data_IF_511008642093
#
_entry.id   IF_511008642093
#
_cell.length_a   1.000
_cell.length_b   1.000
_cell.length_c   1.000
_cell.angle_alpha   90.00
_cell.angle_beta   90.00
_cell.angle_gamma   90.00
#
_symmetry.space_group_name_H-M   'P 1'
#
loop_
_entity.id
_entity.type
_entity.pdbx_description
1 polymer ?
#
# COMPACT_ATOMS: atom_id res chain seq x y z
N UNK A 1 12.11 35.85 31.36
CA UNK A 1 11.11 35.35 31.10
C UNK A 1 9.98 36.29 30.25
N UNK A 2 10.12 36.44 29.04
CA UNK A 2 8.75 35.97 27.78
C UNK A 2 8.30 37.12 27.93
N UNK A 3 7.67 37.37 26.09
CA UNK A 3 7.46 36.71 25.22
C UNK A 3 7.79 36.88 23.75
N UNK A 4 8.66 36.63 23.31
CA UNK A 4 8.74 36.32 21.50
C UNK A 4 8.32 34.80 21.39
N UNK A 5 6.89 34.61 21.30
CA UNK A 5 6.83 33.31 20.66
C UNK A 5 5.10 33.53 20.65
N UNK A 6 5.38 33.66 19.20
CA UNK A 6 3.87 33.25 18.12
C UNK A 6 4.59 33.28 16.66
N UNK A 7 4.44 32.63 15.78
CA UNK A 7 3.85 32.09 14.49
C UNK A 7 4.87 32.51 13.26
N UNK A 8 6.03 32.03 13.55
CA UNK A 8 7.03 31.86 12.22
C UNK A 8 7.88 30.44 12.36
N UNK A 9 7.12 29.13 12.07
CA UNK A 9 7.10 27.94 11.28
C UNK A 9 6.35 27.27 10.95
N UNK A 10 6.51 27.71 9.66
CA UNK A 10 5.66 27.25 8.88
C UNK A 10 6.60 27.13 7.13
N UNK A 11 7.85 27.10 7.31
CA UNK A 11 8.82 26.63 5.99
C UNK A 11 10.23 26.45 6.28
N UNK A 12 9.79 24.97 7.22
CA UNK A 12 11.35 24.46 7.15
C UNK A 12 12.00 23.78 5.40
N UNK A 13 13.04 25.07 5.51
CA UNK A 13 14.24 24.74 4.44
C UNK A 13 14.12 23.55 4.03
N UNK A 14 13.65 23.69 2.57
CA UNK A 14 14.07 22.54 1.73
C UNK A 14 15.29 22.87 1.46
N UNK A 15 16.05 21.34 1.61
CA UNK A 15 16.95 20.70 0.94
C UNK A 15 17.46 19.41 0.55
N UNK A 16 18.43 18.53 0.47
CA UNK A 16 18.77 17.60 -0.02
C UNK A 16 17.85 16.29 1.41
N UNK A 17 17.64 17.28 2.82
CA UNK A 17 17.33 16.92 3.77
C UNK A 17 15.30 16.34 3.43
N UNK A 18 14.69 17.00 2.44
CA UNK A 18 13.49 16.64 2.29
C UNK A 18 12.93 15.20 2.52
N UNK A 19 13.19 14.61 1.81
CA UNK A 19 13.53 12.60 1.74
C UNK A 19 13.84 11.79 3.01
N UNK A 20 14.39 12.70 3.89
CA UNK A 20 15.68 12.10 4.76
C UNK A 20 14.70 12.51 5.93
N UNK A 21 13.90 14.11 5.96
CA UNK A 21 13.12 14.18 7.11
C UNK A 21 11.82 14.13 6.96
N UNK A 22 11.38 13.40 5.68
CA UNK A 22 10.48 13.48 5.07
C UNK A 22 9.61 12.09 6.74
N UNK A 23 8.07 12.49 7.21
CA UNK A 23 7.82 11.55 7.54
C UNK A 23 7.32 10.39 6.54
N UNK A 24 7.05 8.96 7.47
CA UNK A 24 6.35 8.13 6.87
C UNK A 24 5.62 7.94 5.38
N UNK A 25 4.43 9.24 6.00
CA UNK A 25 3.94 9.06 4.90
C UNK A 25 4.43 10.14 3.94
N UNK A 26 4.94 11.07 3.81
CA UNK A 26 5.47 11.40 2.56
C UNK A 26 6.42 10.74 1.86
N UNK A 27 7.61 9.75 2.82
CA UNK A 27 8.20 9.04 2.21
C UNK A 27 7.77 8.07 1.00
N UNK A 28 6.20 7.81 1.50
CA UNK A 28 5.35 6.38 0.79
C UNK A 28 4.91 7.02 -0.61
N UNK A 29 4.58 8.51 -0.51
CA UNK A 29 4.05 8.86 -1.71
C UNK A 29 5.13 9.14 -2.77
N UNK A 30 6.70 10.47 -1.99
CA UNK A 30 7.76 10.20 -3.34
C UNK A 30 8.48 9.29 -3.37
N UNK A 31 8.01 7.77 -3.33
CA UNK A 31 8.92 6.52 -3.46
C UNK A 31 7.52 5.47 -4.38
N UNK A 32 6.58 6.40 -4.73
CA UNK A 32 5.87 5.75 -5.43
C UNK A 32 6.36 5.78 -6.98
N UNK A 33 6.01 4.65 -7.81
CA UNK A 33 6.21 4.77 -9.11
C UNK A 33 5.73 5.51 -9.83
N UNK A 34 4.43 5.74 -9.79
CA UNK A 34 3.54 7.06 -10.31
C UNK A 34 4.05 8.65 -9.81
N UNK A 35 4.41 9.08 -8.43
CA UNK A 35 5.23 10.00 -8.39
C UNK A 35 6.40 9.87 -9.71
N UNK A 36 7.55 9.21 -9.74
CA UNK A 36 8.75 8.73 -10.84
C UNK A 36 8.34 9.25 -12.48
N UNK A 37 6.26 8.54 -12.57
CA UNK A 37 6.03 8.73 -13.43
C UNK A 37 5.60 10.24 -13.99
N UNK A 38 5.02 10.84 -12.73
CA UNK A 38 4.24 12.02 -13.23
C UNK A 38 5.26 13.72 -12.78
N UNK A 39 6.38 13.11 -12.21
CA UNK A 39 7.39 14.14 -11.69
C UNK A 39 8.79 13.39 -11.61
N UNK A 40 9.31 13.06 -12.72
CA UNK A 40 10.49 12.51 -13.51
C UNK A 40 11.51 13.28 -12.64
N UNK A 41 11.59 14.71 -12.85
CA UNK A 41 12.60 15.72 -12.06
C UNK A 41 12.76 15.89 -10.66
N UNK A 42 12.08 15.29 -9.95
CA UNK A 42 11.53 15.47 -8.06
C UNK A 42 12.85 14.92 -7.67
N UNK A 43 13.94 13.82 -8.36
CA UNK A 43 15.08 13.52 -7.61
C UNK A 43 16.24 14.34 -7.65
N UNK A 44 16.11 15.17 -9.17
CA UNK A 44 17.26 15.80 -9.33
C UNK A 44 17.15 17.15 -8.38
N UNK A 45 15.46 17.83 -8.64
CA UNK A 45 15.49 18.54 -8.01
C UNK A 45 15.74 18.98 -6.71
N UNK A 46 15.19 18.29 -5.67
CA UNK A 46 15.51 17.37 -4.66
C UNK A 46 17.08 17.77 -4.16
N UNK A 47 18.03 17.12 -4.74
CA UNK A 47 19.31 17.58 -4.67
C UNK A 47 19.80 19.50 -5.01
N UNK A 48 19.30 19.63 -6.22
CA UNK A 48 19.52 20.98 -6.13
C UNK A 48 19.06 21.79 -5.70
N UNK A 49 18.12 21.32 -4.40
CA UNK A 49 17.05 22.45 -4.15
C UNK A 49 16.83 23.36 -5.46
N UNK A 50 16.20 23.08 -6.57
CA UNK A 50 15.47 24.01 -7.30
C UNK A 50 14.13 23.35 -8.29
N UNK A 51 12.99 23.30 -7.02
CA UNK A 51 11.75 22.86 -7.50
C UNK A 51 10.95 23.49 -8.60
N UNK A 52 10.68 22.95 -9.61
CA UNK A 52 9.46 23.79 -10.98
C UNK A 52 8.34 23.78 -9.65
N UNK A 53 7.68 24.80 -10.18
CA UNK A 53 5.92 25.41 -9.88
C UNK A 53 5.16 24.11 -9.48
N UNK A 54 5.07 22.97 -10.51
CA UNK A 54 4.27 21.91 -10.51
C UNK A 54 5.08 21.24 -9.40
N UNK A 55 5.99 20.51 -9.13
CA UNK A 55 7.01 19.70 -8.49
C UNK A 55 6.51 20.16 -6.80
N UNK A 56 6.54 21.70 -6.53
CA UNK A 56 6.41 22.35 -5.06
C UNK A 56 4.93 22.70 -5.25
N UNK A 57 4.03 22.70 -5.83
CA UNK A 57 2.82 22.60 -5.79
C UNK A 57 2.40 20.90 -5.39
N UNK A 58 2.43 19.90 -5.61
CA UNK A 58 2.77 18.45 -5.24
C UNK A 58 3.20 17.98 -3.68
N UNK A 59 4.32 19.10 -3.84
CA UNK A 59 5.14 18.55 -2.56
C UNK A 59 4.27 19.36 -1.05
N UNK A 60 3.58 20.89 -1.47
CA UNK A 60 2.66 20.95 -0.62
C UNK A 60 1.45 20.16 -0.43
N UNK A 61 0.80 20.05 -1.23
CA UNK A 61 -0.84 19.16 -1.34
C UNK A 61 -0.33 17.82 -0.75
N UNK A 62 1.08 17.01 -0.96
CA UNK A 62 1.49 16.19 -0.33
C UNK A 62 1.83 16.30 1.53
N UNK A 63 2.25 17.12 1.21
CA UNK A 63 2.31 17.79 3.04
C UNK A 63 1.43 18.02 3.65
N UNK A 64 0.39 18.66 3.29
CA UNK A 64 -0.97 18.72 3.89
C UNK A 64 -1.43 17.70 3.97
N UNK A 65 -1.79 16.76 3.02
CA UNK A 65 -2.24 15.20 3.32
C UNK A 65 -1.66 14.69 4.57
N UNK A 66 0.03 14.51 4.28
CA UNK A 66 0.71 13.60 5.65
C UNK A 66 0.42 14.41 7.14
N UNK A 67 0.46 15.56 6.68
CA UNK A 67 -0.27 16.65 8.22
C UNK A 67 -1.71 15.91 8.69
N UNK A 68 -2.65 16.28 7.67
CA UNK A 68 -3.84 15.61 7.84
C UNK A 68 -3.75 14.27 8.48
N UNK A 69 -3.22 13.12 7.72
CA UNK A 69 -3.04 11.77 8.32
C UNK A 69 -2.69 11.71 9.55
N UNK A 70 -1.46 12.52 9.77
CA UNK A 70 -0.93 12.11 11.36
C UNK A 70 -1.44 12.55 11.82
N UNK A 71 -2.40 13.75 12.06
CA UNK A 71 -3.20 14.11 13.28
C UNK A 71 -4.39 13.53 14.07
N UNK A 72 -4.88 12.62 12.67
CA UNK A 72 -5.77 11.30 12.98
C UNK A 72 -5.30 10.10 12.82
N UNK A 73 -4.21 9.91 12.90
CA UNK A 73 -3.41 8.73 13.76
C UNK A 73 -3.87 8.72 15.57
N UNK A 74 -5.03 8.40 15.79
CA UNK A 74 -5.51 8.08 17.17
C UNK A 74 -4.83 7.18 17.78
N UNK A 75 -3.91 7.23 18.88
CA UNK A 75 -3.13 5.83 19.66
C UNK A 75 -3.96 5.06 19.89
N UNK A 76 -5.34 5.53 20.82
CA UNK A 76 -5.96 4.77 21.61
C UNK A 76 -6.56 3.85 20.54
N UNK A 77 -6.70 3.90 19.22
CA UNK A 77 -7.43 2.64 18.04
C UNK A 77 -6.16 1.90 17.85
N UNK A 78 -5.48 1.48 18.46
CA UNK A 78 -4.19 0.55 18.85
C UNK A 78 -4.22 -0.83 17.80
N UNK A 79 -5.52 -1.25 18.19
CA UNK A 79 -5.65 -2.79 17.68
C UNK A 79 -6.77 -3.36 16.36
N UNK A 80 -7.61 -2.24 16.52
CA UNK A 80 -9.16 -3.12 15.34
C UNK A 80 -10.17 -2.20 14.23
N UNK A 81 -9.95 -1.15 14.14
CA UNK A 81 -10.34 -0.56 13.05
C UNK A 81 -9.47 -0.12 11.67
N UNK A 82 -9.52 -1.14 10.89
CA UNK A 82 -8.76 -1.09 9.79
C UNK A 82 -9.53 0.30 8.72
N UNK A 83 -10.97 0.00 8.95
CA UNK A 83 -11.95 0.85 7.93
C UNK A 83 -11.87 2.66 8.90
N UNK A 84 -12.16 2.37 9.81
CA UNK A 84 -12.16 3.68 10.18
C UNK A 84 -10.17 5.09 9.88
N UNK A 85 -9.52 3.82 10.02
CA UNK A 85 -8.13 4.36 9.75
C UNK A 85 -7.99 4.68 8.35
N UNK A 86 -8.68 3.75 7.54
CA UNK A 86 -8.62 4.48 5.41
C UNK A 86 -9.78 5.45 5.48
N UNK A 87 -10.62 5.70 6.32
CA UNK A 87 -11.95 6.13 6.21
C UNK A 87 -11.20 7.89 6.59
N UNK A 88 -10.50 7.53 7.68
CA UNK A 88 -9.65 9.16 7.36
C UNK A 88 -8.44 9.31 6.79
N UNK A 89 -7.87 8.35 5.97
CA UNK A 89 -7.04 8.68 5.17
C UNK A 89 -7.56 8.82 3.66
N UNK A 90 -8.78 8.16 3.01
CA UNK A 90 -9.48 8.70 2.21
C UNK A 90 -10.10 10.54 2.68
N UNK A 91 -10.16 10.87 3.84
CA UNK A 91 -10.89 11.97 3.95
C UNK A 91 -9.91 13.20 3.93
N UNK A 92 -8.67 12.98 4.36
CA UNK A 92 -7.26 13.25 4.10
C UNK A 92 -7.25 13.75 2.46
N UNK A 93 -7.01 12.61 1.77
CA UNK A 93 -7.09 13.04 0.20
C UNK A 93 -7.72 13.61 -0.58
N UNK A 94 -8.79 13.35 0.03
CA UNK A 94 -10.03 14.42 -0.84
C UNK A 94 -10.18 15.35 -0.20
N UNK A 95 -9.57 16.10 0.80
CA UNK A 95 -9.47 17.74 0.95
C UNK A 95 -7.75 18.00 0.51
N UNK A 96 -7.10 17.21 0.57
CA UNK A 96 -5.92 17.86 0.10
C UNK A 96 -5.19 17.85 -1.12
N UNK A 97 -5.85 16.89 -1.84
CA UNK A 97 -4.69 16.10 -3.48
C UNK A 97 -5.54 16.60 -4.15
N UNK A 98 -5.11 16.93 -4.61
CA UNK A 98 -5.50 17.22 -6.35
C UNK A 98 -4.84 16.91 -7.27
N UNK A 99 -5.72 16.68 -8.77
CA UNK A 99 -5.32 16.52 -10.01
C UNK A 99 -3.87 15.00 -9.85
N UNK A 100 -2.73 15.78 -10.30
CA UNK A 100 -2.14 14.33 -10.06
C UNK A 100 -1.46 14.06 -8.85
N UNK A 101 -1.28 14.84 -8.03
CA UNK A 101 -1.40 14.28 -6.38
C UNK A 101 -2.19 13.34 -5.88
N UNK A 102 -3.38 13.35 -6.28
CA UNK A 102 -4.28 12.55 -5.95
C UNK A 102 -4.33 11.19 -6.82
N UNK A 103 -3.79 11.78 -8.09
CA UNK A 103 -3.36 10.24 -8.85
C UNK A 103 -2.51 9.40 -8.35
N UNK A 104 -1.47 9.91 -7.79
CA UNK A 104 -0.01 9.27 -6.92
C UNK A 104 -0.57 8.32 -5.65
N UNK A 105 -1.41 9.28 -4.82
CA UNK A 105 -2.14 8.63 -3.60
C UNK A 105 -3.21 7.14 -3.92
N UNK A 106 -3.85 7.65 -5.45
CA UNK A 106 -4.62 6.21 -6.16
C UNK A 106 -3.59 4.83 -6.27
N UNK A 107 -2.68 5.21 -6.51
CA UNK A 107 -1.36 3.84 -6.73
C UNK A 107 -1.12 3.76 -5.51
N UNK A 108 -0.92 4.49 -4.47
CA UNK A 108 -0.46 3.90 -3.01
C UNK A 108 -0.99 3.40 -2.33
N UNK A 109 -2.52 3.49 -2.30
CA UNK A 109 -3.80 3.11 -1.81
C UNK A 109 -3.74 1.53 -2.26
N UNK A 110 -3.61 1.33 -3.92
CA UNK A 110 -3.96 0.16 -4.45
C UNK A 110 -2.85 -0.75 -3.41
N UNK A 111 -1.58 -0.39 -3.36
CA UNK A 111 -0.71 -1.20 -3.10
C UNK A 111 -1.15 -1.67 -1.41
N UNK A 112 -1.16 -0.45 -0.94
CA UNK A 112 -2.38 -1.04 0.53
C UNK A 112 -3.20 -1.63 0.68
N UNK A 113 -3.90 -1.47 -0.34
CA UNK A 113 -5.12 -3.21 -0.40
C UNK A 113 -4.67 -4.06 -0.88
N UNK A 114 -3.81 -4.40 -1.30
CA UNK A 114 -3.26 -4.96 -2.21
C UNK A 114 -2.66 -6.14 -1.10
N UNK A 115 -1.62 -5.52 0.28
CA UNK A 115 -1.32 -5.84 1.15
C UNK A 115 -2.05 -6.27 2.28
N UNK A 116 -2.91 -6.15 2.30
CA UNK A 116 -4.10 -6.21 2.98
C UNK A 116 -5.28 -8.04 2.23
N UNK A 117 -4.94 -7.63 0.97
CA UNK A 117 -5.61 -9.16 0.61
C UNK A 117 -4.05 -10.21 0.72
N UNK A 118 -3.31 -9.88 0.33
CA UNK A 118 -1.78 -10.83 0.77
C UNK A 118 -2.25 -11.38 2.30
N UNK A 119 -2.38 -10.53 3.88
CA UNK A 119 -2.65 -10.85 4.65
C UNK A 119 -3.55 -11.52 5.47
N UNK A 120 -5.14 -11.41 4.49
CA UNK A 120 -6.18 -12.02 4.91
C UNK A 120 -6.05 -13.74 4.15
N UNK A 121 -6.01 -13.36 2.82
CA UNK A 121 -4.91 -14.99 2.27
C UNK A 121 -4.24 -15.91 2.85
N UNK A 122 -3.03 -15.11 3.40
CA UNK A 122 -2.22 -15.49 4.50
C UNK A 122 -3.08 -16.23 5.54
N UNK A 123 -3.93 -15.31 6.26
CA UNK A 123 -4.68 -15.95 7.04
C UNK A 123 -5.39 -17.18 7.11
N UNK A 124 -5.77 -17.41 5.59
CA UNK A 124 -7.00 -18.34 5.37
C UNK A 124 -5.98 -19.31 4.89
N UNK A 125 -4.81 -19.26 4.84
CA UNK A 125 -3.75 -19.96 4.11
C UNK A 125 -2.99 -20.57 4.71
N UNK A 126 -2.43 -20.64 5.96
CA UNK A 126 -1.43 -20.80 6.52
C UNK A 126 -0.66 -21.75 5.94
N UNK A 127 0.71 -21.41 6.35
CA UNK A 127 2.21 -22.47 6.17
C UNK A 127 2.29 -23.34 6.32
N UNK A 128 0.84 -24.47 6.83
CA UNK A 128 0.99 -25.58 6.95
C UNK A 128 0.21 -26.16 5.74
N UNK A 129 -0.39 -25.24 5.15
CA UNK A 129 -1.13 -25.82 3.27
C UNK A 129 -0.01 -26.07 2.52
N UNK A 130 1.03 -25.41 2.75
CA UNK A 130 1.99 -25.01 1.64
C UNK A 130 2.72 -26.92 2.02
N UNK A 131 2.53 -27.43 3.26
CA UNK A 131 2.77 -28.99 3.06
C UNK A 131 2.06 -29.75 2.54
N UNK A 132 1.10 -29.63 1.97
CA UNK A 132 0.14 -30.33 1.29
C UNK A 132 -0.03 -30.33 0.06
N UNK A 133 0.57 -29.07 -0.62
CA UNK A 133 0.50 -28.73 -1.77
C UNK A 133 1.93 -28.00 -2.24
N UNK A 134 2.07 -28.42 -3.35
CA UNK A 134 3.47 -28.30 -4.36
C UNK A 134 3.52 -26.57 -4.20
N UNK A 135 5.11 -26.13 -4.12
CA UNK A 135 4.99 -24.31 -3.78
C UNK A 135 4.86 -24.19 -5.22
N UNK A 136 4.88 -24.38 -6.14
CA UNK A 136 4.46 -23.91 -7.82
C UNK A 136 2.70 -23.97 -7.46
N UNK A 137 2.25 -24.61 -7.28
CA UNK A 137 0.62 -24.66 -7.69
C UNK A 137 -0.23 -24.09 -6.10
N UNK A 138 0.70 -23.32 -5.05
CA UNK A 138 0.21 -22.53 -3.96
C UNK A 138 0.41 -21.13 -4.44
N UNK A 139 1.35 -21.04 -4.90
CA UNK A 139 2.32 -19.59 -5.64
C UNK A 139 1.01 -19.48 -6.48
N UNK A 140 0.28 -20.49 -7.82
CA UNK A 140 -0.19 -19.96 -8.99
C UNK A 140 -1.59 -19.74 -8.23
N UNK A 141 -2.27 -20.50 -7.02
CA UNK A 141 -3.83 -20.34 -6.43
C UNK A 141 -3.76 -19.18 -5.76
N UNK A 142 -2.58 -18.89 -5.00
CA UNK A 142 -2.41 -17.32 -4.45
C UNK A 142 -2.34 -15.97 -5.09
N UNK A 143 -1.30 -16.15 -5.97
CA UNK A 143 -1.68 -14.94 -7.31
C UNK A 143 -3.04 -14.88 -8.30
N UNK A 144 -3.66 -16.06 -8.30
CA UNK A 144 -4.32 -16.16 -9.19
C UNK A 144 -5.75 -15.58 -8.22
N UNK A 145 -6.01 -16.03 -6.76
CA UNK A 145 -6.63 -15.03 -5.79
C UNK A 145 -6.32 -13.59 -5.62
N UNK A 146 -5.09 -13.60 -5.37
CA UNK A 146 -4.82 -11.70 -5.03
C UNK A 146 -5.74 -11.39 -6.39
N UNK A 147 -5.33 -11.69 -7.54
CA UNK A 147 -5.76 -10.27 -9.06
C UNK A 147 -7.29 -11.09 -8.68
N UNK A 148 -8.20 -12.25 -8.53
CA UNK A 148 -9.33 -11.84 -8.80
C UNK A 148 -9.97 -11.24 -7.40
N UNK A 149 -9.18 -11.07 -6.46
CA UNK A 149 -9.90 -10.02 -5.41
C UNK A 149 -9.46 -8.37 -5.53
N UNK A 150 -8.70 -8.00 -6.02
CA UNK A 150 -8.16 -7.08 -6.07
C UNK A 150 -8.81 -6.28 -7.44
N UNK A 151 -8.73 -7.06 -8.81
CA UNK A 151 -9.84 -6.46 -10.04
C UNK A 151 -11.39 -6.20 -9.37
N UNK A 152 -11.98 -6.82 -8.23
CA UNK A 152 -13.14 -6.99 -7.90
C UNK A 152 -13.52 -5.88 -7.11
N UNK A 153 -12.18 -5.53 -6.37
CA UNK A 153 -11.83 -4.39 -4.94
C UNK A 153 -11.74 -3.29 -5.38
N UNK A 154 -10.84 -3.38 -6.74
CA UNK A 154 -9.74 -1.81 -6.50
C UNK A 154 -10.81 -0.96 -7.70
N UNK A 155 -11.72 -1.18 -7.58
CA UNK A 155 -12.48 -0.19 -8.46
C UNK A 155 -13.00 1.20 -8.49
N UNK A 156 -13.09 1.56 -6.71
CA UNK A 156 -13.47 2.03 -6.04
C UNK A 156 -11.88 3.52 -5.88
N UNK A 157 -11.70 4.42 -5.62
CA UNK A 157 -10.77 5.48 -5.31
C UNK A 157 -11.00 5.98 -3.99
N UNK A 158 -11.36 4.75 -3.23
CA UNK A 158 -11.15 4.88 -1.90
C UNK A 158 -11.06 3.52 -1.04
N UNK A 159 -9.93 4.06 0.10
CA UNK A 159 -9.16 2.59 0.19
C UNK A 159 -10.00 1.94 1.45
N UNK A 160 -11.42 3.19 1.72
CA UNK A 160 -12.37 2.11 2.97
C UNK A 160 -13.07 1.29 2.25
N UNK A 161 -13.59 1.94 1.00
CA UNK A 161 -14.45 1.00 0.07
C UNK A 161 -13.84 -0.23 -0.36
N UNK A 162 -12.73 -0.34 -0.72
CA UNK A 162 -11.97 -1.33 -1.45
C UNK A 162 -11.54 -2.14 -0.40
N UNK A 163 -11.33 -1.57 1.07
CA UNK A 163 -10.94 -2.78 2.48
C UNK A 163 -12.03 -3.32 2.88
N UNK A 164 -13.44 -2.93 2.72
CA UNK A 164 -14.64 -3.14 3.08
C UNK A 164 -15.34 -4.30 2.10
N UNK A 165 -14.75 -4.25 0.75
CA UNK A 165 -15.07 -5.85 -0.35
C UNK A 165 -14.27 -6.36 -0.15
N UNK A 166 -12.60 -6.25 0.02
CA UNK A 166 -12.23 -7.49 0.73
C UNK A 166 -12.08 -7.92 1.65
N UNK A 167 -12.61 -7.64 2.67
CA UNK A 167 -13.02 -8.22 3.99
C UNK A 167 -14.16 -8.63 3.62
N UNK A 168 -15.07 -8.38 2.99
CA UNK A 168 -16.52 -9.48 2.59
C UNK A 168 -16.24 -10.27 1.54
N UNK A 169 -15.64 -10.32 0.86
CA UNK A 169 -14.99 -11.71 -0.02
C UNK A 169 -14.31 -12.70 0.87
N UNK A 170 -13.23 -11.86 1.98
CA UNK A 170 -12.43 -12.78 2.56
C UNK A 170 -12.80 -13.49 3.84
N UNK A 171 -13.58 -12.64 4.56
CA UNK A 171 -14.76 -13.39 5.61
C UNK A 171 -15.84 -13.96 5.15
N UNK A 172 -16.70 -13.92 4.24
CA UNK A 172 -17.76 -14.48 4.12
C UNK A 172 -17.82 -16.16 3.60
N UNK A 173 -19.10 -16.61 3.54
CA UNK A 173 -19.41 -17.92 2.88
C UNK A 173 -19.17 -17.73 1.40
N UNK A 174 -19.40 -17.08 1.02
CA UNK A 174 -19.16 -16.69 -0.75
C UNK A 174 -17.89 -16.62 -0.84
N UNK A 175 -16.25 -16.50 -0.35
CA UNK A 175 -14.99 -16.55 -0.41
C UNK A 175 -15.04 -18.06 -1.92
N UNK A 176 -16.00 -19.12 -1.41
CA UNK A 176 -15.74 -20.25 -2.10
C UNK A 176 -15.76 -19.99 -3.55
N UNK A 177 -16.67 -18.73 -3.96
CA UNK A 177 -17.28 -18.54 -5.33
C UNK A 177 -16.04 -17.92 -5.96
N UNK A 178 -15.14 -17.22 -5.34
CA UNK A 178 -14.10 -16.52 -5.55
C UNK A 178 -12.63 -17.56 -6.03
N UNK A 179 -12.37 -18.34 -4.77
CA UNK A 179 -12.07 -19.53 -5.25
C UNK A 179 -11.85 -20.25 -6.10
N UNK A 180 -13.35 -20.82 -6.71
CA UNK A 180 -13.59 -21.79 -7.60
C UNK A 180 -12.93 -21.71 -9.11
N UNK A 181 -12.65 -20.22 -9.40
CA UNK A 181 -11.93 -18.72 -10.62
C UNK A 181 -10.81 -19.29 -10.15
N UNK A 182 -9.94 -19.96 -9.69
CA UNK A 182 -8.65 -20.29 -9.37
C UNK A 182 -7.92 -21.89 -9.38
N UNK A 183 -7.28 -21.96 -9.72
CA UNK A 183 -6.38 -23.40 -9.80
C UNK A 183 -6.62 -24.00 -8.74
N UNK A 184 -7.22 -25.39 -8.47
CA UNK A 184 -7.26 -26.08 -7.03
C UNK A 184 -5.28 -26.31 -6.93
N UNK A 185 -5.50 -26.67 -5.22
CA UNK A 185 -3.97 -27.04 -5.09
C UNK A 185 -3.54 -28.43 -6.00
N UNK A 186 -2.79 -28.87 -6.33
CA UNK A 186 -2.25 -30.17 -6.64
C UNK A 186 -1.16 -30.53 -5.84
N UNK A 187 -1.21 -31.74 -5.53
CA UNK A 187 -0.64 -32.69 -4.57
C UNK A 187 0.46 -33.10 -5.44
N UNK A 188 1.05 -32.89 -6.59
CA UNK A 188 2.33 -33.37 -7.36
C UNK A 188 3.53 -33.55 -7.10
N UNK A 189 3.81 -34.41 -5.66
CA UNK A 189 5.51 -34.65 -5.30
C UNK A 189 5.88 -34.36 -6.14
N UNK A 190 7.41 -33.52 -5.47
CA UNK A 190 8.48 -33.23 -5.88
C UNK A 190 8.98 -34.67 -6.23
N UNK A 191 9.45 -35.02 -7.22
CA UNK A 191 10.00 -36.40 -7.30
C UNK A 191 11.51 -36.04 -6.77
N UNK A 192 11.61 -36.57 -5.73
CA UNK A 192 12.41 -36.41 -4.78
C UNK A 192 13.47 -37.69 -5.76
N UNK A 193 14.73 -36.33 -6.96
CA UNK A 193 15.30 -37.24 -7.83
C UNK A 193 16.47 -38.08 -6.68
N UNK A 194 16.08 -39.38 -6.51
CA UNK A 194 17.74 -40.11 -5.77
C UNK A 194 18.52 -40.34 -6.76
N UNK A 195 19.44 -39.33 -6.83
CA UNK A 195 20.72 -39.53 -7.17
C UNK A 195 21.02 -40.97 -6.30
N UNK A 196 20.42 -41.65 -7.03
CA UNK A 196 21.50 -43.45 -6.84
C UNK A 196 22.59 -42.84 -8.13
N UNK A 197 23.41 -42.34 -7.31
CA UNK A 197 24.64 -42.52 -7.69
C UNK A 197 25.59 -43.94 -7.70
N UNK A 198 25.42 -44.56 -8.46
CA UNK A 198 25.68 -46.14 -8.96
C UNK A 198 27.15 -46.16 -8.30
N UNK A 199 27.10 -46.61 -7.16
CA UNK A 199 28.58 -47.38 -6.59
C UNK A 199 29.17 -48.52 -7.96
N UNK A 200 29.60 -48.12 -9.04
CA UNK A 200 31.10 -49.12 -9.34
C UNK A 200 32.25 -48.71 -9.04
#
# INVERSE_FOLDING_TARGET
>A
MTMFQMMTLGLMLVSSSVVAQANECLRELISSNETHRLFPNLSIQARNNNFDERTLAFLEEAGKFCECHEQNKNPKELFTDTISRFANEDNCAGKNLLGESFQVHVEVAQLKLSQEITKRLTQRYPRAIRQLASVGSYNQKMTCLHEVILSNCARSNSLKMGYQCIQEITTSRDFSKYESKCPEFNDEPMQITQHNDLMI
#
